data_IF_741152711152
#
_entry.id   IF_741152711152
#
_cell.length_a   1.000
_cell.length_b   1.000
_cell.length_c   1.000
_cell.angle_alpha   90.00
_cell.angle_beta   90.00
_cell.angle_gamma   90.00
#
_symmetry.space_group_name_H-M   'P 1'
#
loop_
_entity.id
_entity.type
_entity.pdbx_description
1 polymer ?
#
# COMPACT_ATOMS: atom_id res chain seq x y z
N UNK A 1 -32.40 -10.70 -37.32
CA UNK A 1 -31.02 -9.15 -37.13
C UNK A 1 -31.29 -8.49 -36.53
N UNK A 2 -32.21 -7.16 -37.16
CA UNK A 2 -33.23 -6.18 -36.27
C UNK A 2 -33.19 -5.82 -34.76
N UNK A 3 -33.80 -6.96 -34.39
CA UNK A 3 -34.12 -7.64 -33.07
C UNK A 3 -32.58 -7.22 -31.92
N UNK A 4 -31.97 -7.78 -32.33
CA UNK A 4 -31.12 -8.37 -31.57
C UNK A 4 -29.84 -7.28 -31.24
N UNK A 5 -29.84 -6.18 -32.18
CA UNK A 5 -29.05 -4.83 -32.26
C UNK A 5 -29.51 -3.71 -31.38
N UNK A 6 -31.38 -4.15 -31.13
CA UNK A 6 -32.02 -3.20 -30.27
C UNK A 6 -32.22 -2.90 -28.96
N UNK A 7 -31.68 -4.77 -28.66
CA UNK A 7 -31.95 -5.18 -27.78
C UNK A 7 -30.25 -5.13 -26.89
N UNK A 8 -29.22 -5.01 -27.90
CA UNK A 8 -27.95 -4.82 -27.23
C UNK A 8 -28.27 -3.09 -26.99
N UNK A 9 -28.28 -2.42 -27.76
CA UNK A 9 -28.27 -0.83 -27.73
C UNK A 9 -29.32 -0.40 -26.75
N UNK A 10 -30.45 -1.02 -26.25
CA UNK A 10 -30.87 -0.86 -25.52
C UNK A 10 -30.55 -1.22 -23.68
N UNK A 11 -29.59 -2.16 -23.67
CA UNK A 11 -28.97 -3.01 -22.77
C UNK A 11 -28.25 -2.01 -22.27
N UNK A 12 -27.13 -1.42 -23.37
CA UNK A 12 -26.09 -0.60 -22.79
C UNK A 12 -26.66 1.09 -22.15
N UNK A 13 -27.45 1.34 -22.76
CA UNK A 13 -27.77 2.83 -22.41
C UNK A 13 -28.57 2.44 -20.95
N UNK A 14 -29.53 0.92 -20.58
CA UNK A 14 -29.20 0.90 -19.40
C UNK A 14 -28.44 0.73 -17.94
N UNK A 15 -27.71 0.16 -18.81
CA UNK A 15 -26.12 0.22 -17.91
C UNK A 15 -25.48 0.99 -17.31
N UNK A 16 -25.65 2.17 -18.43
CA UNK A 16 -25.20 3.31 -17.82
C UNK A 16 -26.45 4.21 -16.28
N UNK A 17 -27.10 4.17 -16.36
CA UNK A 17 -27.56 4.32 -15.59
C UNK A 17 -27.94 3.61 -14.21
N UNK A 18 -27.82 2.40 -14.33
CA UNK A 18 -27.85 1.62 -13.10
C UNK A 18 -26.12 1.69 -12.09
N UNK A 19 -25.38 2.13 -12.54
CA UNK A 19 -24.08 2.28 -11.94
C UNK A 19 -24.48 3.69 -11.26
N UNK A 20 -25.24 4.24 -11.09
CA UNK A 20 -24.55 5.59 -10.62
C UNK A 20 -25.69 5.29 -9.24
N UNK A 21 -26.70 4.48 -9.52
CA UNK A 21 -27.59 4.38 -7.85
C UNK A 21 -27.13 3.63 -7.01
N UNK A 22 -25.60 2.72 -7.47
CA UNK A 22 -25.35 1.77 -6.42
C UNK A 22 -23.83 2.50 -5.99
N UNK A 23 -23.55 4.01 -5.89
CA UNK A 23 -22.48 3.96 -5.31
C UNK A 23 -23.50 4.56 -4.08
N UNK A 24 -24.33 4.89 -3.87
CA UNK A 24 -25.08 6.01 -2.71
C UNK A 24 -25.44 5.29 -1.84
N UNK A 25 -25.58 4.12 -1.69
CA UNK A 25 -26.34 3.00 -1.34
C UNK A 25 -25.23 2.63 0.32
N UNK A 26 -24.11 2.18 -0.08
CA UNK A 26 -23.00 1.54 1.02
C UNK A 26 -23.24 2.62 2.08
N UNK A 27 -23.15 3.69 2.38
CA UNK A 27 -23.51 4.07 4.05
C UNK A 27 -24.64 3.98 4.55
N UNK A 28 -24.40 3.22 6.05
CA UNK A 28 -25.53 2.85 7.01
C UNK A 28 -25.71 2.05 6.98
N UNK A 29 -25.09 0.46 7.68
CA UNK A 29 -25.85 -0.54 8.50
C UNK A 29 -25.07 -1.44 9.03
N UNK A 30 -24.18 -0.57 10.68
CA UNK A 30 -23.68 -1.67 11.43
C UNK A 30 -24.42 -2.07 12.45
N UNK A 31 -24.90 -3.48 12.20
CA UNK A 31 -25.92 -4.35 12.94
C UNK A 31 -24.66 -4.68 13.94
N UNK A 32 -24.85 -4.51 15.25
CA UNK A 32 -23.87 -5.02 16.22
C UNK A 32 -24.56 -6.34 16.58
N UNK A 33 -24.15 -7.55 16.10
CA UNK A 33 -24.62 -8.78 16.22
C UNK A 33 -23.87 -9.56 17.23
N UNK A 34 -24.12 -9.98 18.47
CA UNK A 34 -23.06 -10.43 19.54
C UNK A 34 -23.78 -11.51 19.54
N UNK A 35 -22.68 -11.93 18.78
CA UNK A 35 -21.76 -13.99 19.10
C UNK A 35 -21.94 -13.95 20.48
N UNK A 36 -22.92 -14.57 21.31
CA UNK A 36 -22.09 -15.41 22.40
C UNK A 36 -21.59 -16.74 22.38
N UNK A 37 -20.30 -16.79 22.43
CA UNK A 37 -19.48 -18.35 22.47
C UNK A 37 -19.95 -19.32 24.11
N UNK A 38 -20.37 -20.51 23.05
CA UNK A 38 -20.66 -21.47 23.93
C UNK A 38 -19.45 -22.18 24.51
N UNK A 39 -18.70 -22.30 25.46
CA UNK A 39 -17.52 -23.26 26.08
C UNK A 39 -17.53 -24.46 25.62
N UNK A 40 -17.71 -24.94 24.34
CA UNK A 40 -17.89 -26.65 24.18
C UNK A 40 -16.94 -26.83 22.93
N UNK A 41 -15.96 -26.19 22.66
CA UNK A 41 -15.08 -26.85 21.54
C UNK A 41 -13.89 -26.49 21.99
N UNK A 42 -13.20 -27.30 23.25
CA UNK A 42 -11.45 -27.53 23.67
C UNK A 42 -10.75 -28.40 22.74
N UNK A 43 -10.88 -29.10 21.80
CA UNK A 43 -10.11 -30.42 21.43
C UNK A 43 -10.39 -30.53 19.61
N UNK A 44 -11.07 -29.40 18.62
CA UNK A 44 -11.46 -29.60 17.37
C UNK A 44 -10.53 -28.53 16.32
N UNK A 45 -9.10 -28.28 16.87
CA UNK A 45 -8.82 -26.96 16.06
C UNK A 45 -7.71 -27.81 15.48
N UNK A 46 -7.82 -28.19 14.02
CA UNK A 46 -6.18 -28.90 13.39
C UNK A 46 -5.21 -27.96 13.52
N UNK A 47 -4.43 -28.14 14.18
CA UNK A 47 -2.78 -27.74 14.22
C UNK A 47 -2.36 -27.37 12.78
N UNK A 48 -2.36 -26.31 12.36
CA UNK A 48 -1.38 -26.14 11.57
C UNK A 48 -2.55 -25.40 10.22
N UNK A 49 -3.36 -24.79 9.86
CA UNK A 49 -3.43 -23.73 8.83
C UNK A 49 -2.29 -22.88 8.48
N UNK A 50 -1.81 -23.75 7.70
CA UNK A 50 -0.22 -23.07 6.78
C UNK A 50 -0.80 -21.34 6.48
N UNK A 51 -0.07 -20.82 6.63
CA UNK A 51 -0.25 -19.07 6.09
C UNK A 51 0.50 -19.81 5.03
N UNK A 52 -0.45 -19.50 3.84
CA UNK A 52 0.36 -19.56 2.57
C UNK A 52 1.07 -18.18 2.18
N UNK A 53 2.63 -18.75 2.06
CA UNK A 53 3.80 -17.57 1.88
C UNK A 53 3.29 -16.64 1.37
N UNK A 54 3.05 -15.64 1.31
CA UNK A 54 2.93 -14.62 0.95
C UNK A 54 4.11 -14.14 -0.04
N UNK A 55 3.80 -14.63 -1.22
CA UNK A 55 4.49 -14.52 -2.12
C UNK A 55 4.63 -12.96 -2.59
N UNK A 56 5.69 -12.38 -2.66
CA UNK A 56 5.51 -10.67 -3.15
C UNK A 56 5.37 -10.54 -4.50
N UNK A 57 3.75 -9.67 -4.25
CA UNK A 57 3.20 -9.58 -5.77
C UNK A 57 3.94 -8.51 -5.89
N UNK A 58 4.23 -8.83 -7.50
CA UNK A 58 4.83 -7.74 -8.24
C UNK A 58 4.30 -6.28 -8.12
N UNK A 59 4.92 -5.39 -8.15
CA UNK A 59 4.29 -3.83 -7.79
C UNK A 59 3.14 -3.38 -9.30
N UNK A 60 4.01 -4.20 -10.29
CA UNK A 60 3.01 -4.09 -11.79
C UNK A 60 1.70 -5.04 -11.56
N UNK A 61 1.79 -5.91 -10.75
CA UNK A 61 0.88 -7.03 -11.10
C UNK A 61 -0.36 -6.42 -10.15
N UNK A 62 0.07 -5.83 -8.84
CA UNK A 62 -0.81 -4.68 -7.99
C UNK A 62 -1.62 -3.81 -8.53
N UNK A 63 -0.77 -3.13 -9.17
CA UNK A 63 -1.08 -2.05 -10.23
C UNK A 63 -1.92 -2.41 -11.12
N UNK A 64 -1.57 -3.28 -11.79
CA UNK A 64 -2.71 -3.79 -12.79
C UNK A 64 -4.17 -4.27 -12.35
N UNK A 65 -4.15 -4.61 -10.96
CA UNK A 65 -5.35 -5.48 -10.11
C UNK A 65 -6.14 -3.87 -9.40
N UNK A 66 -5.43 -3.35 -9.43
CA UNK A 66 -6.36 -1.80 -8.79
C UNK A 66 -6.63 -0.96 -9.98
N UNK A 67 -5.69 -1.41 -11.01
CA UNK A 67 -6.37 -0.27 -12.53
C UNK A 67 -7.74 -1.32 -13.07
N UNK A 68 -7.81 -2.76 -12.71
CA UNK A 68 -9.09 -3.60 -13.38
C UNK A 68 -10.14 -3.32 -12.31
N UNK A 69 -9.55 -2.57 -10.73
CA UNK A 69 -10.97 -2.98 -9.62
C UNK A 69 -11.51 -1.38 -10.09
N UNK A 70 -10.85 -0.52 -10.30
CA UNK A 70 -11.10 0.88 -10.66
C UNK A 70 -12.18 0.74 -12.38
N UNK A 71 -11.75 0.10 -13.47
CA UNK A 71 -12.11 0.47 -14.89
C UNK A 71 -12.23 -1.53 -14.83
N UNK A 72 -13.40 -1.65 -14.47
CA UNK A 72 -14.03 -3.11 -14.86
C UNK A 72 -14.18 -3.85 -16.42
N UNK A 73 -13.60 -4.57 -16.55
CA UNK A 73 -13.75 -5.55 -17.91
C UNK A 73 -13.24 -4.51 -18.99
N UNK A 74 -12.27 -3.86 -18.94
CA UNK A 74 -11.65 -2.92 -19.95
C UNK A 74 -10.84 -3.60 -20.58
N UNK A 75 -10.35 -5.13 -20.91
CA UNK A 75 -9.65 -5.62 -21.68
C UNK A 75 -10.69 -6.22 -22.22
N UNK A 76 -11.84 -7.04 -21.59
CA UNK A 76 -12.76 -7.50 -22.92
C UNK A 76 -13.33 -6.48 -23.62
N UNK A 77 -13.63 -5.45 -23.38
CA UNK A 77 -14.18 -3.88 -24.07
C UNK A 77 -13.33 -3.51 -25.06
N UNK A 78 -11.68 -3.69 -24.96
CA UNK A 78 -10.90 -3.44 -25.77
C UNK A 78 -10.65 -4.37 -27.01
N UNK A 79 -10.61 -5.49 -26.75
CA UNK A 79 -11.27 -6.68 -27.48
C UNK A 79 -12.29 -6.81 -28.20
N UNK A 80 -13.56 -6.74 -27.89
CA UNK A 80 -14.69 -6.09 -28.58
C UNK A 80 -14.19 -4.85 -29.45
N UNK A 81 -13.77 -4.24 -29.34
CA UNK A 81 -13.11 -3.03 -30.17
C UNK A 81 -12.47 -3.40 -31.27
N UNK A 82 -11.34 -4.47 -31.44
CA UNK A 82 -10.36 -4.85 -32.10
C UNK A 82 -11.13 -5.81 -32.78
N UNK A 83 -11.64 -6.44 -32.31
CA UNK A 83 -12.38 -7.59 -33.03
C UNK A 83 -13.33 -7.12 -34.29
N UNK A 84 -14.61 -6.38 -33.73
CA UNK A 84 -15.57 -5.35 -34.49
C UNK A 84 -14.62 -4.69 -35.71
N UNK A 85 -13.79 -3.94 -35.30
CA UNK A 85 -13.23 -2.98 -36.41
C UNK A 85 -12.10 -3.82 -36.76
N UNK A 86 -11.93 -4.39 -36.80
CA UNK A 86 -10.89 -5.51 -37.70
C UNK A 86 -11.71 -6.47 -38.90
N UNK A 87 -12.85 -6.64 -38.09
CA UNK A 87 -14.21 -7.31 -39.45
C UNK A 87 -14.80 -6.21 -39.81
N UNK A 88 -14.65 -5.73 -39.12
CA UNK A 88 -15.75 -4.07 -40.41
C UNK A 88 -14.89 -4.05 -41.31
N UNK A 89 -13.49 -3.34 -41.05
CA UNK A 89 -12.50 -3.43 -42.01
C UNK A 89 -12.74 -3.72 -42.98
N UNK A 90 -12.60 -5.47 -42.72
CA UNK A 90 -12.29 -6.13 -43.78
C UNK A 90 -13.73 -6.38 -44.86
N UNK A 91 -14.52 -6.52 -43.94
CA UNK A 91 -15.89 -6.22 -44.95
C UNK A 91 -16.03 -5.15 -45.59
N UNK A 92 -15.52 -3.11 -44.91
CA UNK A 92 -15.51 -2.26 -45.73
C UNK A 92 -14.80 -2.37 -46.70
N UNK A 93 -13.76 -2.96 -46.82
CA UNK A 93 -12.85 -2.81 -48.16
C UNK A 93 -13.46 -3.92 -49.15
N UNK A 94 -13.82 -5.20 -48.74
CA UNK A 94 -15.00 -5.75 -49.89
C UNK A 94 -16.26 -5.09 -50.15
N UNK A 95 -16.75 -4.68 -49.50
CA UNK A 95 -17.79 -3.48 -49.71
C UNK A 95 -17.88 -2.21 -50.85
N UNK A 96 -16.28 -1.77 -50.39
CA UNK A 96 -15.65 -0.79 -50.86
C UNK A 96 -15.59 -1.26 -52.68
N UNK A 97 -14.75 -2.94 -52.73
CA UNK A 97 -14.34 -3.01 -54.07
C UNK A 97 -15.74 -3.70 -54.91
N UNK A 98 -16.86 -3.90 -54.27
CA UNK A 98 -18.27 -3.59 -55.16
C UNK A 98 -18.79 -3.04 -55.28
N UNK A 99 -18.74 -1.32 -54.17
CA UNK A 99 -19.21 -0.01 -54.86
C UNK A 99 -18.47 0.30 -56.37
N UNK A 100 -16.99 0.37 -56.24
CA UNK A 100 -16.43 0.35 -57.47
C UNK A 100 -17.12 -0.22 -58.86
N UNK A 101 -17.20 -1.51 -58.67
CA UNK A 101 -17.93 -2.57 -59.94
C UNK A 101 -19.02 -2.18 -59.86
N UNK A 102 -20.14 -1.77 -59.02
CA UNK A 102 -21.79 -1.22 -59.50
C UNK A 102 -21.69 -0.03 -60.32
N UNK A 103 -20.59 1.04 -59.92
CA UNK A 103 -20.35 2.42 -60.71
C UNK A 103 -20.16 2.38 -62.11
N UNK A 104 -18.81 1.57 -62.42
CA UNK A 104 -18.55 1.25 -63.21
C UNK A 104 -19.47 0.43 -64.33
N UNK A 105 -20.37 0.03 -64.29
CA UNK A 105 -21.35 -0.38 -64.54
C UNK A 105 -21.37 -2.15 -65.05
N UNK A 106 -20.76 -2.81 -64.43
CA UNK A 106 -20.27 -4.30 -64.46
C UNK A 106 -21.92 -5.20 -64.64
N UNK A 107 -21.85 -6.05 -65.56
CA UNK A 107 -23.10 -6.87 -65.66
C UNK A 107 -23.75 -7.60 -64.42
N UNK A 108 -22.39 -7.78 -63.61
CA UNK A 108 -23.05 -8.67 -62.15
C UNK A 108 -22.55 -8.56 -60.97
N UNK A 109 -23.08 -6.69 -61.26
CA UNK A 109 -22.78 -5.76 -60.18
C UNK A 109 -24.34 -6.01 -58.88
N UNK A 110 -23.88 -5.73 -57.65
CA UNK A 110 -25.03 -5.50 -56.46
C UNK A 110 -25.74 -4.25 -56.83
N UNK A 111 -26.92 -4.34 -56.37
CA UNK A 111 -27.63 -3.06 -56.38
C UNK A 111 -26.77 -1.97 -56.09
N UNK A 112 -27.12 -0.90 -56.33
CA UNK A 112 -25.86 0.40 -55.83
C UNK A 112 -26.99 0.81 -54.35
N UNK A 113 -27.60 1.09 -54.30
CA UNK A 113 -28.31 1.11 -52.90
C UNK A 113 -27.85 0.22 -51.90
N UNK A 114 -27.97 -1.01 -52.18
CA UNK A 114 -27.29 -2.00 -51.21
C UNK A 114 -25.93 -1.38 -51.03
N UNK A 115 -25.04 -1.77 -51.53
CA UNK A 115 -23.67 -1.77 -51.72
C UNK A 115 -23.27 -0.60 -50.86
N UNK A 116 -23.75 1.13 -51.50
CA UNK A 116 -23.87 2.42 -50.41
C UNK A 116 -23.95 1.95 -48.88
N UNK A 117 -25.43 0.80 -49.02
CA UNK A 117 -25.98 1.03 -47.53
C UNK A 117 -24.49 -0.36 -46.51
N UNK A 118 -23.99 -1.14 -47.60
CA UNK A 118 -23.01 -2.11 -46.68
C UNK A 118 -22.00 -1.33 -46.31
N UNK A 119 -21.76 -0.36 -47.80
CA UNK A 119 -20.12 0.24 -47.06
C UNK A 119 -20.24 1.36 -45.85
N UNK A 120 -21.48 1.74 -46.08
CA UNK A 120 -22.13 2.60 -44.86
C UNK A 120 -22.02 2.06 -43.80
N UNK A 121 -22.26 1.06 -43.24
CA UNK A 121 -22.64 0.37 -41.96
C UNK A 121 -21.29 -0.08 -41.39
N UNK A 122 -20.14 -0.57 -42.41
CA UNK A 122 -18.81 -1.11 -42.12
C UNK A 122 -18.39 0.32 -41.53
N UNK A 123 -17.97 0.92 -42.66
CA UNK A 123 -17.49 2.50 -42.41
C UNK A 123 -17.74 2.89 -40.85
N UNK A 124 -19.21 3.23 -40.75
CA UNK A 124 -19.64 3.23 -39.26
C UNK A 124 -19.94 2.65 -38.08
N UNK A 125 -19.20 1.27 -38.08
CA UNK A 125 -18.11 0.31 -36.95
C UNK A 125 -17.39 0.74 -36.91
N UNK A 126 -16.45 0.95 -37.80
CA UNK A 126 -14.70 0.83 -37.90
C UNK A 126 -14.35 2.76 -37.07
N UNK A 127 -15.49 3.49 -37.50
CA UNK A 127 -15.53 4.85 -37.00
C UNK A 127 -15.74 4.79 -35.79
N UNK A 128 -17.28 3.72 -34.88
CA UNK A 128 -17.70 3.54 -33.50
C UNK A 128 -16.72 3.45 -32.45
N UNK A 129 -15.90 2.22 -33.24
CA UNK A 129 -14.76 1.45 -32.65
C UNK A 129 -13.69 2.25 -32.45
N UNK A 130 -13.28 2.80 -33.33
CA UNK A 130 -12.17 3.98 -33.50
C UNK A 130 -12.34 5.16 -31.80
N UNK A 131 -13.56 5.61 -32.12
CA UNK A 131 -13.80 6.50 -31.00
C UNK A 131 -14.12 5.92 -29.78
N UNK A 132 -15.01 4.91 -29.41
CA UNK A 132 -14.72 3.74 -28.28
C UNK A 132 -13.14 3.61 -27.84
N UNK A 133 -12.44 3.34 -28.82
CA UNK A 133 -10.62 3.23 -28.26
C UNK A 133 -10.36 4.60 -27.75
N UNK A 134 -10.46 5.47 -28.33
CA UNK A 134 -9.77 6.85 -28.21
C UNK A 134 -10.51 6.92 -26.77
N UNK A 135 -12.10 7.04 -26.09
CA UNK A 135 -12.77 7.55 -24.81
C UNK A 135 -11.92 6.52 -23.98
N UNK A 136 -11.57 5.38 -23.68
CA UNK A 136 -10.74 4.44 -22.91
C UNK A 136 -9.49 4.65 -23.36
N UNK A 137 -8.65 5.13 -23.70
CA UNK A 137 -7.58 5.58 -23.77
C UNK A 137 -7.43 6.73 -23.23
N UNK A 138 -8.28 7.70 -23.26
CA UNK A 138 -7.87 9.18 -22.19
C UNK A 138 -8.50 7.99 -20.84
N UNK A 139 -9.57 8.05 -20.51
CA UNK A 139 -9.87 7.36 -18.97
C UNK A 139 -8.77 6.70 -18.54
N UNK A 140 -8.32 5.90 -19.42
CA UNK A 140 -7.01 5.31 -18.76
C UNK A 140 -5.64 5.94 -18.52
N UNK A 141 -5.54 6.99 -19.43
CA UNK A 141 -4.38 8.09 -19.26
C UNK A 141 -4.85 8.95 -17.90
N UNK A 142 -5.79 9.24 -17.51
CA UNK A 142 -6.78 10.07 -15.88
C UNK A 142 -6.26 9.21 -15.01
N UNK A 143 -6.53 7.64 -14.98
CA UNK A 143 -6.64 6.73 -14.12
C UNK A 143 -4.96 6.44 -13.82
N UNK A 144 -4.22 6.21 -14.63
CA UNK A 144 -2.74 6.08 -14.52
C UNK A 144 -2.53 7.02 -13.56
N UNK A 145 -2.58 8.44 -14.28
CA UNK A 145 -1.66 9.65 -13.63
C UNK A 145 -2.61 9.84 -12.36
N UNK A 146 -4.02 9.41 -11.84
CA UNK A 146 -3.97 9.68 -10.80
C UNK A 146 -3.59 8.30 -9.75
N UNK A 147 -3.25 7.31 -10.18
CA UNK A 147 -2.01 6.03 -9.85
C UNK A 147 -0.59 6.91 -9.65
N UNK A 148 -0.56 7.53 -10.26
CA UNK A 148 1.35 7.88 -10.41
C UNK A 148 1.29 9.10 -9.56
N UNK A 149 0.94 9.60 -9.34
CA UNK A 149 0.41 11.29 -8.41
C UNK A 149 0.44 10.18 -6.73
N UNK A 150 -0.44 9.11 -6.67
CA UNK A 150 -0.16 8.44 -5.57
C UNK A 150 0.85 7.09 -4.91
N UNK A 151 1.62 7.63 -5.77
CA UNK A 151 3.22 6.65 -5.81
C UNK A 151 4.08 6.76 -4.46
N UNK A 152 3.76 5.60 -3.96
CA UNK A 152 4.43 5.76 -2.50
C UNK A 152 6.02 5.53 -3.26
N UNK A 153 7.00 6.16 -2.55
CA UNK A 153 8.19 6.52 -2.57
C UNK A 153 8.69 5.71 -3.14
N UNK A 154 9.73 6.02 -4.37
CA UNK A 154 10.52 4.66 -4.58
C UNK A 154 11.26 4.11 -3.77
N UNK A 155 11.78 2.61 -3.83
CA UNK A 155 12.44 2.20 -3.08
C UNK A 155 13.94 3.08 -2.87
N UNK A 156 14.66 3.56 -4.04
CA UNK A 156 15.61 4.26 -4.07
C UNK A 156 15.60 5.64 -3.41
N UNK A 157 14.22 6.50 -3.66
CA UNK A 157 14.32 7.36 -2.55
C UNK A 157 13.95 7.58 -1.00
N UNK A 158 12.92 6.50 -0.87
CA UNK A 158 13.32 5.69 0.60
C UNK A 158 14.61 5.18 1.30
N UNK A 159 15.09 4.26 0.46
CA UNK A 159 16.35 4.24 0.87
C UNK A 159 17.22 6.17 0.98
N UNK A 160 17.56 6.62 -0.09
CA UNK A 160 18.18 7.54 0.41
C UNK A 160 17.41 8.81 1.22
N UNK A 161 16.19 8.47 1.51
CA UNK A 161 16.05 9.56 2.77
C UNK A 161 16.21 8.82 4.01
N UNK A 162 15.82 7.24 4.38
CA UNK A 162 16.73 6.84 5.67
C UNK A 162 18.06 7.00 5.54
N UNK A 163 18.93 7.11 4.77
CA UNK A 163 20.56 7.65 4.91
C UNK A 163 20.97 8.78 5.49
N UNK A 164 19.74 9.75 4.89
CA UNK A 164 19.64 11.24 5.74
C UNK A 164 19.16 11.34 7.39
N UNK A 165 18.15 10.23 7.17
CA UNK A 165 18.03 10.50 8.89
C UNK A 165 18.87 9.51 9.87
N UNK A 166 19.05 8.60 8.89
CA UNK A 166 20.43 8.04 10.21
C UNK A 166 21.93 9.11 10.30
N UNK A 167 21.87 9.87 9.72
CA UNK A 167 22.94 11.36 10.12
C UNK A 167 22.61 11.96 11.13
N UNK A 168 21.17 12.55 11.99
CA UNK A 168 20.48 13.30 12.61
C UNK A 168 21.14 12.67 13.98
N UNK A 169 21.92 13.82 14.55
CA UNK A 169 22.13 13.29 16.04
C UNK A 169 20.59 13.37 17.14
N UNK A 170 20.72 12.58 18.21
CA UNK A 170 19.59 13.14 19.46
C UNK A 170 20.63 12.51 19.99
N UNK A 171 20.15 13.11 21.36
CA UNK A 171 21.05 13.51 22.89
C UNK A 171 19.98 12.22 24.03
N UNK A 172 20.57 11.28 23.83
CA UNK A 172 20.70 10.06 24.68
C UNK A 172 20.91 10.36 26.09
N UNK A 173 20.14 9.64 26.94
CA UNK A 173 20.60 9.76 28.53
C UNK A 173 19.16 10.42 29.25
N UNK A 174 19.55 9.67 30.46
CA UNK A 174 18.95 10.71 31.85
C UNK A 174 19.19 11.84 32.37
N UNK A 175 18.49 12.54 32.37
CA UNK A 175 19.10 13.87 33.24
C UNK A 175 20.37 14.58 32.62
N UNK A 176 21.16 14.26 33.80
CA UNK A 176 22.33 15.40 33.58
C UNK A 176 23.24 14.56 33.38
N UNK A 177 23.53 13.18 32.21
CA UNK A 177 24.29 12.31 31.84
C UNK A 177 23.93 12.38 30.24
N UNK A 178 23.26 13.10 29.47
CA UNK A 178 22.73 13.23 28.31
C UNK A 178 24.06 13.26 27.33
N UNK A 179 24.31 12.34 26.26
CA UNK A 179 25.58 12.29 25.49
C UNK A 179 24.68 12.26 23.83
N UNK A 180 25.22 13.23 23.10
CA UNK A 180 24.96 13.09 22.17
C UNK A 180 25.76 11.73 21.07
N UNK A 181 24.70 11.27 19.80
CA UNK A 181 25.21 9.87 19.33
C UNK A 181 23.83 10.30 17.85
N UNK A 182 24.91 9.89 16.77
CA UNK A 182 23.82 9.79 15.56
C UNK A 182 23.12 8.69 15.70
N UNK A 183 21.69 9.02 15.60
CA UNK A 183 21.05 7.65 14.92
C UNK A 183 21.88 6.49 14.07
N UNK A 184 22.33 6.62 13.60
CA UNK A 184 23.47 5.28 12.82
C UNK A 184 24.08 4.92 14.25
N UNK A 185 24.72 5.76 14.85
CA UNK A 185 25.87 4.99 15.94
C UNK A 185 24.87 4.57 16.64
N UNK A 186 23.41 4.89 17.71
CA UNK A 186 22.72 4.21 18.12
C UNK A 186 22.05 2.69 17.84
N UNK A 187 21.78 2.68 16.25
CA UNK A 187 21.42 1.66 15.51
C UNK A 187 22.91 0.41 15.73
N UNK A 188 23.67 0.83 15.09
CA UNK A 188 25.20 0.03 14.41
C UNK A 188 25.91 -0.28 16.03
N UNK A 189 26.36 0.59 16.57
CA UNK A 189 27.42 0.22 17.81
C UNK A 189 26.37 -0.04 19.55
N UNK A 190 24.94 0.62 19.31
CA UNK A 190 24.02 0.15 20.78
C UNK A 190 23.26 -0.57 20.31
N UNK A 191 22.92 -1.83 19.01
CA UNK A 191 21.48 -2.30 18.33
C UNK A 191 20.56 -2.12 18.90
N UNK A 192 20.25 -0.73 18.99
CA UNK A 192 19.28 -0.56 19.28
C UNK A 192 18.37 0.27 18.34
N UNK A 193 16.78 -0.25 18.11
CA UNK A 193 16.03 0.50 17.26
C UNK A 193 15.35 1.29 17.58
N UNK A 194 14.46 2.40 16.39
CA UNK A 194 14.05 3.47 16.85
C UNK A 194 12.93 3.75 15.89
N UNK A 195 11.98 4.45 16.59
CA UNK A 195 10.79 5.24 16.41
C UNK A 195 10.64 7.01 16.23
N UNK A 196 10.94 7.26 14.84
CA UNK A 196 10.69 9.09 15.16
C UNK A 196 9.10 8.78 15.18
N UNK A 197 8.89 10.18 15.85
CA UNK A 197 6.96 10.52 16.14
C UNK A 197 7.61 12.01 15.71
N UNK A 198 6.68 12.42 14.58
CA UNK A 198 6.99 13.92 13.70
C UNK A 198 5.31 14.59 13.89
N UNK A 199 5.04 15.32 14.93
CA UNK A 199 3.75 15.82 14.82
C UNK A 199 3.95 17.30 15.06
N UNK A 200 2.36 17.65 16.00
CA UNK A 200 2.34 18.81 16.84
C UNK A 200 2.63 18.54 18.43
N UNK A 201 3.24 19.24 18.85
CA UNK A 201 3.26 19.09 20.65
C UNK A 201 1.84 17.64 21.39
N UNK A 202 0.87 18.02 20.97
CA UNK A 202 -0.67 17.40 21.52
C UNK A 202 -0.57 16.17 21.38
N UNK A 203 0.14 15.86 19.62
CA UNK A 203 -0.35 14.23 19.23
C UNK A 203 0.92 13.75 19.94
N UNK A 204 2.21 14.03 20.15
CA UNK A 204 3.43 13.65 20.86
C UNK A 204 3.31 13.34 21.96
N UNK A 205 2.67 14.18 23.15
CA UNK A 205 2.17 14.08 24.20
C UNK A 205 1.36 12.86 24.52
N UNK A 206 0.56 12.67 23.51
CA UNK A 206 -0.54 11.55 23.65
C UNK A 206 0.29 9.99 23.82
N UNK A 207 0.80 10.24 22.02
CA UNK A 207 1.67 9.29 21.87
C UNK A 207 2.64 8.64 22.96
N UNK A 208 3.36 9.75 23.62
CA UNK A 208 4.57 9.36 24.57
C UNK A 208 3.53 8.85 26.16
N UNK A 209 2.81 9.44 26.21
CA UNK A 209 1.76 8.92 27.75
C UNK A 209 1.30 7.59 27.19
N UNK A 210 0.99 7.14 25.81
CA UNK A 210 0.57 5.42 25.78
C UNK A 210 1.79 5.17 25.51
N UNK A 211 2.98 5.20 25.32
CA UNK A 211 4.01 4.26 25.58
C UNK A 211 4.96 4.42 27.10
N UNK A 212 4.25 5.55 27.30
CA UNK A 212 4.80 5.41 29.31
C UNK A 212 3.70 4.08 30.18
N UNK A 213 2.32 3.77 29.44
CA UNK A 213 1.89 3.17 30.35
C UNK A 213 2.34 1.77 29.74
N UNK A 214 2.62 1.70 28.42
CA UNK A 214 3.33 0.22 27.76
C UNK A 214 4.90 0.16 28.05
N UNK A 215 5.31 0.79 29.09
CA UNK A 215 6.98 1.03 29.37
C UNK A 215 7.57 -0.62 29.74
N UNK A 216 7.03 -1.50 30.05
CA UNK A 216 7.47 -2.58 29.91
C UNK A 216 7.71 -3.63 28.78
N UNK A 217 6.77 -3.17 27.48
CA UNK A 217 7.16 -3.24 25.96
C UNK A 217 8.92 -3.11 25.28
N UNK A 218 8.78 -1.51 25.81
CA UNK A 218 10.06 -0.68 25.65
C UNK A 218 11.20 -1.28 26.64
N UNK A 219 10.91 -1.65 27.52
CA UNK A 219 12.04 -2.58 28.52
C UNK A 219 12.37 -3.59 27.75
N UNK A 220 11.66 -4.62 26.99
CA UNK A 220 12.26 -5.90 26.16
C UNK A 220 12.56 -5.26 24.71
N UNK A 221 12.07 -4.76 24.05
CA UNK A 221 12.29 -4.40 22.64
C UNK A 221 13.43 -3.64 22.45
N UNK A 222 14.28 -3.22 22.90
CA UNK A 222 15.60 -2.18 23.26
C UNK A 222 15.08 -0.72 22.44
N UNK A 223 14.48 -0.22 22.55
CA UNK A 223 13.65 0.52 21.27
C UNK A 223 13.62 2.27 21.99
N UNK A 224 14.16 2.63 21.47
CA UNK A 224 14.15 4.59 21.52
C UNK A 224 13.13 4.98 21.01
N UNK A 225 12.66 5.81 21.34
CA UNK A 225 11.20 7.19 20.54
C UNK A 225 12.41 8.03 20.62
N UNK A 226 12.12 8.66 19.10
CA UNK A 226 12.85 10.38 18.78
C UNK A 226 11.51 11.20 18.82
N UNK A 227 10.38 11.80 19.81
CA UNK A 227 9.84 12.62 19.51
C UNK A 227 10.42 14.08 19.19
N UNK A 228 9.46 14.52 17.72
CA UNK A 228 9.78 15.81 16.80
C UNK A 228 8.90 16.77 16.87
N UNK A 229 8.93 17.87 17.15
CA UNK A 229 7.71 19.07 16.84
C UNK A 229 7.93 19.51 15.40
N UNK A 230 6.59 19.29 14.94
CA UNK A 230 6.29 20.13 13.72
C UNK A 230 6.14 21.25 13.54
N UNK A 231 6.14 21.78 14.57
CA UNK A 231 6.29 23.26 14.84
C UNK A 231 7.68 24.13 14.73
N UNK A 232 7.77 25.93 14.95
CA UNK A 232 8.93 26.29 14.52
C UNK A 232 10.22 26.11 15.41
N UNK A 233 9.99 25.38 16.40
CA UNK A 233 10.62 24.89 17.29
C UNK A 233 10.79 23.53 17.28
N UNK A 234 11.59 22.72 16.69
CA UNK A 234 11.20 20.91 16.49
C UNK A 234 12.24 20.49 18.01
N UNK A 235 12.88 21.16 18.62
CA UNK A 235 13.38 20.43 20.13
C UNK A 235 12.29 20.60 21.04
N UNK A 236 12.36 19.69 21.85
CA UNK A 236 11.35 19.49 23.08
C UNK A 236 12.21 19.48 24.11
N UNK A 237 11.72 20.58 24.51
CA UNK A 237 12.20 20.91 26.19
C UNK A 237 11.38 19.63 27.43
N UNK A 238 12.19 19.20 28.51
CA UNK A 238 11.98 17.66 28.66
C UNK A 238 11.64 18.71 30.20
N UNK A 239 10.57 19.49 30.16
CA UNK A 239 9.86 19.98 31.00
C UNK A 239 8.92 18.63 31.88
N UNK A 240 8.29 18.22 30.97
CA UNK A 240 7.44 16.51 31.56
C UNK A 240 8.19 15.60 31.85
N UNK A 241 7.34 14.87 32.69
CA UNK A 241 8.30 13.76 33.05
C UNK A 241 8.07 12.74 32.00
N UNK A 242 7.47 12.51 30.78
CA UNK A 242 7.52 12.00 29.93
C UNK A 242 8.35 11.70 28.98
N UNK A 243 9.19 12.98 28.78
CA UNK A 243 10.16 13.58 27.97
C UNK A 243 11.71 12.76 28.89
N UNK A 244 11.44 12.54 30.08
CA UNK A 244 12.69 12.13 31.02
C UNK A 244 12.63 10.18 31.37
N UNK A 245 11.73 9.60 30.39
CA UNK A 245 11.88 8.30 29.94
C UNK A 245 13.10 7.41 29.59
N UNK A 246 13.54 6.32 30.30
CA UNK A 246 14.96 6.23 29.69
C UNK A 246 14.93 5.46 28.17
N UNK A 247 13.21 5.44 27.88
CA UNK A 247 13.13 5.04 26.50
C UNK A 247 13.07 6.29 25.42
N UNK A 248 13.15 8.00 25.67
CA UNK A 248 12.86 8.51 24.97
C UNK A 248 14.74 9.01 24.57
N UNK A 249 14.47 9.63 23.32
CA UNK A 249 15.78 10.42 23.13
C UNK A 249 15.52 11.81 22.30
N UNK A 250 15.76 13.09 22.54
CA UNK A 250 15.31 13.98 22.17
C UNK A 250 16.31 14.65 20.78
N UNK A 251 15.78 14.76 20.14
CA UNK A 251 17.09 15.70 18.61
C UNK A 251 17.94 16.54 19.42
N UNK A 252 18.56 16.40 19.00
CA UNK A 252 20.24 17.93 18.94
C UNK A 252 19.79 18.98 18.85
N UNK A 253 20.09 20.14 19.60
CA UNK A 253 19.66 21.19 19.52
C UNK A 253 21.09 21.60 17.55
N UNK A 254 21.77 21.22 17.78
CA UNK A 254 22.77 21.41 16.59
C UNK A 254 21.79 21.07 14.89
N UNK A 255 21.35 19.97 14.86
CA UNK A 255 20.79 19.09 14.16
C UNK A 255 19.05 20.25 14.14
N UNK A 256 18.56 20.83 14.83
CA UNK A 256 17.34 21.51 14.60
C UNK A 256 16.57 21.74 13.60
N UNK A 257 17.39 22.22 12.21
CA UNK A 257 17.21 22.55 11.23
C UNK A 257 17.08 21.15 10.19
N UNK A 258 18.11 20.37 10.21
CA UNK A 258 17.80 18.96 9.77
C UNK A 258 16.62 18.13 10.09
N UNK A 259 16.50 18.09 11.31
CA UNK A 259 15.20 17.72 11.72
C UNK A 259 13.99 18.90 11.34
N UNK A 260 13.75 19.75 11.31
CA UNK A 260 12.63 20.66 10.46
C UNK A 260 12.39 20.30 8.95
N UNK A 261 13.59 19.70 8.24
CA UNK A 261 13.54 20.17 7.23
C UNK A 261 13.28 18.35 6.46
N UNK A 262 13.50 17.03 7.50
CA UNK A 262 13.03 16.32 7.33
C UNK A 262 11.45 15.73 6.98
N UNK A 263 11.31 16.33 8.59
CA UNK A 263 10.05 16.36 9.16
C UNK A 263 9.15 16.97 8.28
N UNK A 264 9.68 17.96 7.36
CA UNK A 264 8.87 18.83 6.69
C UNK A 264 8.29 18.22 4.98
N UNK A 265 9.66 17.15 4.86
CA UNK A 265 9.99 16.38 3.59
C UNK A 265 8.76 15.31 3.69
N UNK A 266 8.82 14.96 4.73
CA UNK A 266 7.92 13.32 5.09
C UNK A 266 6.40 13.87 5.52
N UNK A 267 5.57 15.03 5.45
CA UNK A 267 4.78 16.04 5.62
C UNK A 267 4.33 15.82 4.18
N UNK A 268 5.02 16.68 3.62
CA UNK A 268 4.77 16.84 1.77
C UNK A 268 4.44 15.59 1.42
N UNK A 269 5.28 14.46 1.56
CA UNK A 269 4.73 13.26 0.61
C UNK A 269 3.36 12.42 1.14
N UNK A 270 3.31 12.63 2.73
CA UNK A 270 1.76 12.50 3.30
C UNK A 270 0.69 12.97 2.48
N UNK A 271 1.11 14.26 2.02
CA UNK A 271 0.22 14.83 1.40
C UNK A 271 0.11 14.49 0.20
N UNK A 272 0.76 14.43 -0.86
CA UNK A 272 0.75 13.74 -2.03
C UNK A 272 -0.14 12.56 -1.97
N UNK A 273 0.17 11.63 -1.18
CA UNK A 273 -1.03 10.44 -0.86
C UNK A 273 -1.74 10.66 0.11
N UNK A 274 -3.04 11.94 0.37
CA UNK A 274 -3.91 11.88 0.45
C UNK A 274 -4.05 11.86 1.58
N UNK A 275 -3.14 11.76 2.47
CA UNK A 275 -2.96 12.05 4.31
C UNK A 275 -2.79 12.71 4.75
N UNK A 276 -2.91 14.03 4.33
CA UNK A 276 -2.68 15.67 4.60
C UNK A 276 -3.34 15.60 6.19
N UNK A 277 -4.87 15.66 5.91
CA UNK A 277 -5.32 16.41 7.46
C UNK A 277 -4.80 15.29 8.99
N UNK A 278 -4.40 13.92 8.62
CA UNK A 278 -3.86 13.02 9.62
C UNK A 278 -2.46 13.42 9.85
N UNK A 279 -1.77 13.75 8.74
CA UNK A 279 -0.56 14.10 9.14
C UNK A 279 -0.06 15.17 9.80
N UNK A 280 -0.60 16.42 9.50
CA UNK A 280 -1.15 17.67 10.53
C UNK A 280 -1.61 17.05 11.48
N UNK A 281 -2.72 16.83 11.88
CA UNK A 281 -3.17 16.20 13.29
C UNK A 281 -2.99 16.03 14.25
N UNK A 282 -2.55 14.41 14.07
CA UNK A 282 -1.88 13.13 14.63
C UNK A 282 -0.85 12.71 13.90
N UNK A 283 0.40 13.60 13.50
CA UNK A 283 1.26 13.27 13.13
C UNK A 283 1.93 12.05 12.12
N UNK A 284 3.04 11.40 12.45
CA UNK A 284 3.90 11.00 10.84
C UNK A 284 4.22 10.14 12.08
N UNK A 285 4.88 8.79 11.96
CA UNK A 285 5.44 7.66 12.86
C UNK A 285 6.49 6.90 11.89
N UNK A 286 7.87 6.76 12.04
CA UNK A 286 8.69 6.32 11.43
C UNK A 286 9.04 5.14 12.11
N UNK A 287 9.17 3.84 12.05
CA UNK A 287 9.83 2.89 12.62
C UNK A 287 10.72 2.00 11.79
N UNK A 288 12.29 2.40 12.71
CA UNK A 288 13.47 1.55 11.61
C UNK A 288 14.28 0.64 12.69
N UNK A 289 14.50 -0.80 12.14
CA UNK A 289 14.88 -1.74 12.34
C UNK A 289 16.29 -1.32 12.99
N UNK A 290 17.06 -2.21 13.88
CA UNK A 290 18.79 -2.71 14.04
C UNK A 290 19.54 -2.57 12.74
N UNK A 291 18.71 -3.22 11.99
CA UNK A 291 19.56 -3.59 10.62
C UNK A 291 19.21 -1.74 9.73
N UNK A 292 18.41 -1.08 10.10
CA UNK A 292 18.28 0.42 9.27
C UNK A 292 16.98 -0.11 8.13
N UNK A 293 16.95 -1.20 7.90
CA UNK A 293 15.82 -1.17 7.16
C UNK A 293 14.29 -0.69 7.92
N UNK A 294 13.25 0.06 7.12
CA UNK A 294 12.24 0.29 7.73
C UNK A 294 11.68 -0.76 8.05
N UNK A 295 10.68 -0.69 9.07
CA UNK A 295 9.69 -1.61 9.66
C UNK A 295 8.57 -0.78 9.18
N UNK A 296 8.40 0.47 9.35
CA UNK A 296 6.86 1.29 8.63
C UNK A 296 7.36 2.65 8.64
N UNK A 297 6.27 3.15 7.78
CA UNK A 297 5.68 4.32 7.51
C UNK A 297 4.57 4.68 8.06
N UNK A 298 4.00 5.61 8.59
CA UNK A 298 2.64 5.81 9.02
C UNK A 298 1.92 6.76 9.84
N UNK A 299 0.57 7.40 9.25
CA UNK A 299 0.30 8.51 9.89
C UNK A 299 -0.41 8.44 11.53
N UNK A 300 -0.67 9.66 12.23
CA UNK A 300 -1.60 9.20 13.27
C UNK A 300 -0.49 8.07 14.66
N UNK A 301 -1.50 7.77 15.49
CA UNK A 301 -1.46 7.55 16.71
C UNK A 301 -0.40 6.13 16.59
N UNK A 302 1.38 5.93 17.58
CA UNK A 302 1.54 4.63 17.19
C UNK A 302 0.71 3.35 17.79
N UNK A 303 0.19 2.47 16.68
CA UNK A 303 0.03 1.18 17.61
C UNK A 303 1.31 0.23 17.74
N UNK A 304 1.57 0.68 19.37
CA UNK A 304 3.05 0.07 19.95
C UNK A 304 3.03 -1.00 19.95
N UNK A 305 2.04 -2.30 20.24
CA UNK A 305 2.38 -3.62 20.26
C UNK A 305 2.98 -4.11 18.84
N UNK A 306 1.62 -3.77 17.79
CA UNK A 306 2.48 -4.35 16.81
C UNK A 306 3.31 -3.59 15.93
N UNK A 307 3.82 -2.70 15.93
CA UNK A 307 4.79 -1.73 15.39
C UNK A 307 6.10 -2.49 16.40
N UNK A 308 6.74 -2.91 17.94
CA UNK A 308 7.43 -3.44 18.34
C UNK A 308 7.53 -4.73 17.83
N UNK A 309 6.58 -5.40 17.35
CA UNK A 309 6.75 -6.55 17.02
C UNK A 309 7.41 -6.96 15.73
N UNK A 310 6.79 -6.01 14.72
CA UNK A 310 7.31 -5.64 13.18
C UNK A 310 8.96 -5.04 13.16
N UNK A 311 9.58 -4.27 14.43
CA UNK A 311 10.56 -4.06 14.03
C UNK A 311 11.65 -5.14 15.10
N UNK A 312 11.25 -5.97 16.27
CA UNK A 312 11.77 -7.47 16.11
C UNK A 312 11.83 -8.60 15.02
N UNK A 313 11.05 -8.27 14.48
CA UNK A 313 11.30 -9.21 13.34
C UNK A 313 11.95 -8.94 12.41
N UNK A 314 13.45 -9.85 12.00
CA UNK A 314 14.06 -9.01 11.34
C UNK A 314 13.84 -9.14 9.35
N UNK A 315 14.27 -8.47 8.36
CA UNK A 315 13.58 -8.19 7.16
C UNK A 315 13.85 -9.17 5.90
N UNK A 316 14.46 -10.14 6.49
CA UNK A 316 14.64 -11.46 5.94
C UNK A 316 13.89 -12.78 6.06
N UNK A 317 13.21 -12.85 4.99
CA UNK A 317 12.24 -14.27 4.66
C UNK A 317 12.46 -14.93 6.14
N UNK A 318 11.61 -15.39 6.65
CA UNK A 318 11.30 -16.20 8.22
C UNK A 318 12.63 -17.38 7.68
N UNK A 319 13.53 -17.36 8.61
CA UNK A 319 14.50 -18.45 8.38
C UNK A 319 13.37 -19.60 9.03
N UNK A 320 13.28 -20.39 8.52
CA UNK A 320 12.43 -21.70 8.51
C UNK A 320 13.26 -22.35 10.03
N UNK A 321 12.56 -22.35 10.87
CA UNK A 321 12.64 -23.03 12.12
C UNK A 321 14.02 -24.11 11.99
N UNK A 322 14.49 -23.20 12.66
CA UNK A 322 16.10 -24.91 12.37
C UNK A 322 15.86 -25.51 13.45
N UNK A 323 15.38 -25.95 14.27
CA UNK A 323 15.29 -26.90 15.27
C UNK A 323 16.79 -27.60 15.12
N UNK A 324 17.03 -26.49 16.31
CA UNK A 324 18.40 -27.18 16.58
C UNK A 324 18.13 -28.83 17.66
N UNK A 325 18.85 -29.76 16.92
CA UNK A 325 18.35 -31.16 17.12
C UNK A 325 18.88 -30.58 18.77
N UNK A 326 18.46 -31.11 19.52
CA UNK A 326 18.47 -31.19 20.94
C UNK A 326 19.04 -32.18 21.30
N UNK A 327 20.25 -32.29 21.47
CA UNK A 327 21.18 -33.50 21.56
C UNK A 327 20.46 -34.21 23.07
N UNK A 328 19.56 -35.10 22.92
CA UNK A 328 19.27 -35.62 24.03
C UNK A 328 20.65 -36.76 24.72
N UNK A 329 20.81 -36.02 25.55
CA UNK A 329 21.98 -37.27 26.69
C UNK A 329 21.19 -38.44 26.80
N UNK A 330 20.79 -39.29 26.65
CA UNK A 330 20.24 -40.48 26.98
C UNK A 330 21.26 -40.68 28.31
N UNK A 331 20.50 -40.54 29.54
CA UNK A 331 21.70 -41.11 30.99
C UNK A 331 21.50 -42.63 31.01
N UNK A 332 22.11 -43.22 30.60
CA UNK A 332 21.85 -44.70 30.91
C UNK A 332 22.69 -45.03 32.16
N UNK A 333 22.22 -45.64 32.87
CA UNK A 333 21.84 -45.91 34.07
C UNK A 333 23.09 -47.17 33.96
N UNK A 334 24.30 -47.21 34.61
CA UNK A 334 25.23 -47.92 35.20
C UNK A 334 25.39 -48.41 36.73
N UNK A 335 24.70 -48.91 36.85
CA UNK A 335 24.88 -49.60 37.89
C UNK A 335 25.91 -51.52 38.62
N UNK A 336 26.52 -50.12 39.41
CA UNK A 336 27.61 -51.67 39.51
C UNK A 336 28.39 -50.99 41.02
N UNK A 337 28.22 -51.69 41.92
CA UNK A 337 29.31 -52.21 43.23
C UNK A 337 29.82 -51.44 44.26
N UNK A 338 29.49 -50.98 45.41
CA UNK A 338 30.79 -50.90 46.03
C UNK A 338 30.01 -51.84 47.54
N UNK A 339 31.67 -52.54 47.54
CA UNK A 339 31.49 -53.46 48.51
C UNK A 339 31.51 -52.66 50.03
N UNK A 340 30.94 -53.22 51.01
CA UNK A 340 31.41 -52.98 52.38
C UNK A 340 30.48 -53.75 53.14
#
# INVERSE_FOLDING_TARGET
>A
MKTLVVVLISCLIKFEHGLALQYQQQGIARGRVGIKYSSLTKNLIPKTVRYAEKTDVSSDFKRRLMQEASTPWRGLRNFFYGAFGFSASVGGLTALAQLVGSLTGRADSLPLIKVITNVGIDFGVVAACVAGWRIDARATADVTTSLDENVALTDDEAAARTSSLLKLRVSVGLEDNRREATLDTLRSVARQSFIVIAGPRAAIDDALKDALIQQKLFAKSECVVVPVASEKDPVLVPNKPVYRSGFVALPSPDDAMAWTDFVAAEIATAKQQGCDENALSNGIVIAVRRDGTIARRGVGRPPWKSLLNEIETPSGTPESYSLAPTTTTTIEEEKKEVSA
#
